data_IF_630618022756
#
_entry.id   IF_630618022756
#
_cell.length_a   1.000
_cell.length_b   1.000
_cell.length_c   1.000
_cell.angle_alpha   90.00
_cell.angle_beta   90.00
_cell.angle_gamma   90.00
#
_symmetry.space_group_name_H-M   'P 1'
#
loop_
_entity.id
_entity.type
_entity.pdbx_description
1 polymer ?
#
# COMPACT_ATOMS: atom_id res chain seq x y z
N UNK A 1 1.56 10.01 -28.93
CA UNK A 1 1.10 8.65 -28.16
C UNK A 1 0.75 9.67 -26.85
N UNK A 2 2.21 9.27 -25.69
CA UNK A 2 1.53 9.91 -24.03
C UNK A 2 1.10 11.37 -24.24
N UNK A 3 1.03 12.47 -24.88
CA UNK A 3 0.51 13.67 -25.05
C UNK A 3 -0.96 13.28 -25.56
N UNK A 4 -1.39 12.52 -26.37
CA UNK A 4 -2.45 12.42 -26.69
C UNK A 4 -3.59 11.67 -25.29
N UNK A 5 -3.13 11.04 -24.80
CA UNK A 5 -3.62 10.44 -23.63
C UNK A 5 -3.93 11.26 -22.45
N UNK A 6 -3.09 12.23 -22.41
CA UNK A 6 -3.03 13.35 -21.03
C UNK A 6 -4.29 14.33 -21.71
N UNK A 7 -4.23 14.53 -22.90
CA UNK A 7 -5.15 15.60 -23.26
C UNK A 7 -6.62 14.73 -23.50
N UNK A 8 -6.56 13.92 -24.00
CA UNK A 8 -7.97 13.19 -23.23
C UNK A 8 -8.68 12.82 -22.20
N UNK A 9 -7.78 12.47 -21.14
CA UNK A 9 -7.92 12.48 -19.83
C UNK A 9 -8.26 14.03 -19.17
N UNK A 10 -7.55 14.85 -19.69
CA UNK A 10 -8.35 16.39 -19.10
C UNK A 10 -9.32 17.13 -19.66
N UNK A 11 -9.25 16.35 -21.24
CA UNK A 11 -11.09 16.40 -21.58
C UNK A 11 -12.30 15.66 -20.98
N UNK A 12 -11.93 14.78 -20.24
CA UNK A 12 -13.04 13.79 -20.02
C UNK A 12 -12.92 14.62 -18.33
N UNK A 13 -11.83 14.91 -17.19
CA UNK A 13 -11.78 15.36 -16.23
C UNK A 13 -12.82 17.21 -16.38
N UNK A 14 -12.42 17.74 -17.13
CA UNK A 14 -13.20 18.84 -17.55
C UNK A 14 -14.49 19.18 -18.09
N UNK A 15 -14.73 17.73 -18.23
CA UNK A 15 -16.82 17.94 -18.31
C UNK A 15 -16.97 17.53 -16.91
N UNK A 16 -16.80 17.06 -16.17
CA UNK A 16 -17.02 16.94 -14.54
C UNK A 16 -17.89 15.59 -14.30
N UNK A 17 -18.17 15.04 -15.62
CA UNK A 17 -18.91 14.02 -15.78
C UNK A 17 -18.40 12.32 -15.28
N UNK A 18 -16.71 12.47 -15.19
CA UNK A 18 -15.72 11.38 -14.93
C UNK A 18 -14.75 11.62 -13.95
N UNK A 19 -14.64 10.90 -13.29
CA UNK A 19 -13.20 10.46 -12.23
C UNK A 19 -11.95 9.77 -12.51
N UNK A 20 -11.14 10.72 -13.96
CA UNK A 20 -10.04 9.71 -14.37
C UNK A 20 -9.30 9.31 -13.38
N UNK A 21 -9.05 7.98 -13.36
CA UNK A 21 -8.54 7.33 -12.09
C UNK A 21 -6.67 6.92 -13.51
N UNK A 22 -5.35 7.66 -12.48
CA UNK A 22 -4.31 7.34 -13.14
C UNK A 22 -3.65 6.32 -12.91
N UNK A 23 -3.05 5.32 -13.53
CA UNK A 23 -2.15 4.58 -13.16
C UNK A 23 -1.58 4.92 -11.45
N UNK A 24 -1.33 4.24 -10.71
CA UNK A 24 -0.47 4.28 -9.58
C UNK A 24 1.12 4.00 -9.54
N UNK A 25 2.35 5.09 -9.56
CA UNK A 25 2.99 4.74 -9.66
C UNK A 25 3.58 4.35 -8.89
N UNK A 26 4.50 3.50 -8.21
CA UNK A 26 5.20 2.99 -6.71
C UNK A 26 6.11 4.38 -6.72
N UNK A 27 5.98 4.77 -5.34
CA UNK A 27 6.56 6.07 -5.00
C UNK A 27 7.80 5.32 -3.19
N UNK A 28 9.23 5.01 -3.56
CA UNK A 28 9.81 4.77 -2.31
C UNK A 28 9.85 5.65 -1.47
N UNK A 29 9.95 7.05 -2.40
CA UNK A 29 10.23 8.67 -1.05
C UNK A 29 8.84 9.29 -1.66
N UNK A 30 8.32 9.23 -0.23
CA UNK A 30 7.19 10.48 -0.16
C UNK A 30 7.47 11.96 -0.64
N UNK A 31 8.36 12.07 1.01
CA UNK A 31 8.70 13.15 1.78
C UNK A 31 10.05 13.21 1.72
N UNK A 32 10.98 14.46 1.31
CA UNK A 32 12.23 14.75 1.40
C UNK A 32 12.95 14.36 2.92
N UNK A 33 13.88 13.90 2.78
CA UNK A 33 14.70 13.68 4.24
C UNK A 33 14.89 14.78 4.77
N UNK A 34 14.23 15.21 6.07
CA UNK A 34 15.16 16.45 7.05
C UNK A 34 16.10 16.42 7.95
N UNK A 35 16.65 14.97 7.94
CA UNK A 35 17.07 14.69 9.20
C UNK A 35 16.56 14.36 10.32
N UNK A 36 15.67 14.30 10.61
CA UNK A 36 14.54 13.81 11.90
C UNK A 36 14.94 12.49 12.14
N UNK A 37 14.91 12.15 13.30
CA UNK A 37 14.68 10.51 13.68
C UNK A 37 13.03 9.99 13.10
N UNK A 38 13.11 8.97 12.64
CA UNK A 38 11.86 8.38 11.56
C UNK A 38 11.79 7.06 12.75
N UNK A 39 10.40 6.59 12.60
CA UNK A 39 10.19 5.61 12.75
C UNK A 39 9.88 4.03 11.79
N UNK A 40 9.65 3.20 12.29
CA UNK A 40 8.76 2.49 11.31
C UNK A 40 7.02 1.94 11.84
N UNK A 41 6.62 2.47 10.82
CA UNK A 41 5.17 2.04 10.98
C UNK A 41 4.50 0.87 9.76
N UNK A 42 3.66 0.23 9.74
CA UNK A 42 2.80 -0.94 8.57
C UNK A 42 1.42 -0.41 8.57
N UNK A 43 1.34 -0.25 7.30
CA UNK A 43 -0.26 0.08 6.38
C UNK A 43 -0.59 -2.02 6.93
N UNK A 44 -1.44 -2.59 7.22
CA UNK A 44 -1.94 -3.90 7.58
C UNK A 44 -3.26 -3.82 6.67
N UNK A 45 -3.34 -5.06 5.87
CA UNK A 45 -4.79 -5.24 5.12
C UNK A 45 -4.78 -6.67 5.15
N UNK A 46 -5.63 -7.12 5.91
CA UNK A 46 -6.05 -8.22 5.66
C UNK A 46 -8.06 -8.87 4.97
N UNK A 47 -7.85 -9.96 4.27
CA UNK A 47 -9.10 -10.52 4.01
C UNK A 47 -9.39 -11.70 4.52
N UNK A 48 -10.50 -11.96 5.26
CA UNK A 48 -11.01 -12.97 6.02
C UNK A 48 -12.29 -13.59 5.08
N UNK A 49 -12.44 -15.03 5.81
CA UNK A 49 -13.64 -15.54 5.27
C UNK A 49 -14.84 -14.98 5.54
N UNK A 50 -14.69 -14.55 6.34
CA UNK A 50 -16.52 -13.69 6.95
C UNK A 50 -15.87 -12.51 8.00
N UNK A 51 -16.93 -12.11 8.86
CA UNK A 51 -16.70 -11.23 9.90
C UNK A 51 -16.67 -11.41 11.27
N UNK A 52 -16.65 -12.91 11.57
CA UNK A 52 -16.83 -13.53 12.97
C UNK A 52 -14.73 -13.62 13.25
N UNK A 53 -14.83 -12.98 14.49
CA UNK A 53 -13.01 -13.37 14.60
C UNK A 53 -12.77 -14.47 15.54
N UNK A 54 -14.19 -15.15 15.71
CA UNK A 54 -13.32 -16.12 16.46
C UNK A 54 -13.63 -17.19 15.62
N UNK A 55 -14.13 -17.23 14.59
CA UNK A 55 -14.69 -18.72 13.37
C UNK A 55 -14.48 -18.64 12.11
N UNK A 56 -14.17 -17.29 11.66
CA UNK A 56 -13.59 -16.96 10.26
C UNK A 56 -11.99 -16.90 10.21
N UNK A 57 -10.85 -17.35 9.37
CA UNK A 57 -9.55 -17.17 8.57
C UNK A 57 -9.17 -16.19 8.03
N UNK A 58 -8.07 -15.81 8.52
CA UNK A 58 -7.48 -15.04 7.18
C UNK A 58 -6.74 -16.03 6.35
N UNK A 59 -7.31 -15.58 5.12
CA UNK A 59 -6.97 -15.94 4.14
C UNK A 59 -6.15 -15.09 3.38
N UNK A 60 -5.87 -14.26 3.27
CA UNK A 60 -4.94 -12.89 2.46
C UNK A 60 -4.13 -12.05 3.38
N UNK A 61 -2.63 -11.59 3.39
CA UNK A 61 -2.23 -10.26 4.08
C UNK A 61 -1.38 -10.27 3.27
N UNK A 62 -1.92 -8.49 3.47
CA UNK A 62 -0.83 -7.61 2.95
C UNK A 62 -0.29 -6.40 3.93
N UNK A 63 1.10 -6.09 3.42
CA UNK A 63 2.07 -5.16 4.18
C UNK A 63 2.33 -4.57 3.97
N UNK A 64 2.43 -3.00 4.13
CA UNK A 64 3.17 -2.03 3.55
C UNK A 64 4.42 -1.61 4.27
N UNK A 65 5.22 -2.16 4.89
CA UNK A 65 6.44 -1.31 5.82
C UNK A 65 6.33 0.48 5.68
N UNK A 66 6.24 1.39 6.35
CA UNK A 66 6.43 3.40 6.10
C UNK A 66 7.53 3.12 7.32
N UNK A 67 8.44 4.41 6.85
CA UNK A 67 8.70 5.23 7.47
C UNK A 67 8.32 6.90 8.11
N UNK A 68 7.65 7.29 9.23
CA UNK A 68 7.29 8.64 9.87
C UNK A 68 7.91 8.92 10.56
N UNK A 69 7.55 10.40 10.36
CA UNK A 69 8.39 11.87 11.51
C UNK A 69 7.40 11.70 12.61
N UNK A 70 7.94 12.54 13.63
CA UNK A 70 7.00 12.51 14.97
C UNK A 70 6.20 13.46 14.79
N UNK A 71 5.95 14.36 13.95
CA UNK A 71 4.33 14.83 12.77
C UNK A 71 3.91 14.30 12.30
N UNK A 72 4.14 13.00 11.87
CA UNK A 72 2.68 11.91 11.25
C UNK A 72 3.38 11.56 9.84
N UNK A 73 4.40 12.33 9.36
CA UNK A 73 4.22 12.66 8.30
C UNK A 73 5.33 11.13 7.41
N UNK A 74 4.60 10.92 6.36
CA UNK A 74 5.36 9.64 5.99
C UNK A 74 6.61 9.96 4.78
N UNK A 75 7.65 9.11 5.37
CA UNK A 75 9.25 9.60 4.33
C UNK A 75 9.15 8.38 3.28
N UNK A 76 9.35 7.39 3.75
CA UNK A 76 9.72 6.45 3.00
C UNK A 76 8.71 5.37 2.81
N UNK A 77 8.30 4.80 1.71
CA UNK A 77 7.45 3.19 1.51
C UNK A 77 8.81 1.99 1.64
N UNK A 78 8.70 1.52 1.92
CA UNK A 78 9.48 -0.09 2.17
C UNK A 78 9.22 -1.25 1.54
N UNK A 79 9.74 -2.43 1.06
CA UNK A 79 9.46 -3.44 0.52
C UNK A 79 8.25 -3.83 1.30
N UNK A 80 7.13 -4.05 0.17
CA UNK A 80 5.47 -4.51 0.43
C UNK A 80 5.67 -6.26 0.83
N UNK A 81 4.89 -6.65 1.23
CA UNK A 81 4.51 -8.02 0.97
C UNK A 81 3.12 -8.43 0.90
N UNK A 82 3.07 -9.30 0.62
CA UNK A 82 1.94 -9.64 0.43
C UNK A 82 1.62 -11.51 -0.12
N UNK A 83 0.29 -12.08 0.65
CA UNK A 83 0.20 -13.67 0.37
C UNK A 83 -0.97 -14.11 0.79
N UNK A 84 -1.47 -14.93 -0.10
CA UNK A 84 -2.48 -15.69 0.40
C UNK A 84 -2.00 -17.09 1.38
N UNK A 85 -2.70 -17.15 2.59
CA UNK A 85 -2.94 -18.03 3.50
C UNK A 85 -3.52 -19.38 3.09
N UNK A 86 -4.30 -19.76 2.32
CA UNK A 86 -5.08 -20.77 2.02
C UNK A 86 -4.38 -21.95 1.71
N UNK A 87 -3.53 -22.77 2.62
CA UNK A 87 -3.01 -23.76 2.25
C UNK A 87 -2.04 -24.73 3.15
N UNK A 88 -1.81 -25.43 4.11
CA UNK A 88 -0.94 -26.41 4.80
C UNK A 88 0.27 -25.89 5.28
N UNK A 89 0.99 -24.49 4.17
CA UNK A 89 2.36 -24.26 4.18
C UNK A 89 2.67 -22.80 4.80
N UNK A 90 1.55 -22.49 5.80
CA UNK A 90 2.11 -21.22 7.09
C UNK A 90 2.76 -21.23 7.97
N UNK A 91 4.08 -21.60 7.71
CA UNK A 91 5.09 -21.43 8.72
C UNK A 91 5.23 -19.63 8.90
N UNK A 92 5.19 -19.45 10.15
CA UNK A 92 5.39 -18.14 10.98
C UNK A 92 7.02 -17.72 10.27
N UNK A 93 7.89 -18.52 10.04
CA UNK A 93 8.80 -18.28 9.86
C UNK A 93 9.25 -17.40 8.62
N UNK A 94 8.45 -17.61 7.21
CA UNK A 94 8.12 -17.12 6.28
C UNK A 94 8.05 -15.93 6.37
N UNK A 95 7.20 -15.13 7.09
CA UNK A 95 7.06 -13.82 7.28
C UNK A 95 8.32 -12.74 7.09
N UNK A 96 8.27 -11.43 6.76
CA UNK A 96 9.41 -10.43 6.52
C UNK A 96 9.22 -10.03 7.89
N UNK A 97 10.56 -9.85 8.19
CA UNK A 97 11.22 -9.06 9.37
C UNK A 97 11.56 -7.52 9.01
N UNK A 98 11.00 -6.56 9.05
CA UNK A 98 11.27 -5.31 8.32
C UNK A 98 12.14 -4.44 9.50
N UNK A 99 13.04 -3.66 8.68
CA UNK A 99 14.02 -3.27 9.38
C UNK A 99 14.02 -1.92 10.04
#
# INVERSE_FOLDING_TARGET
MNADLEAMAATLVSSGEYRVQRKLVPRRQITPPNGEKKWLGICLDIETTGLDPISDEIIELAMVPFTYGFDGRIYDILEPFSRFLLGSSNDPANFPIFP
#
